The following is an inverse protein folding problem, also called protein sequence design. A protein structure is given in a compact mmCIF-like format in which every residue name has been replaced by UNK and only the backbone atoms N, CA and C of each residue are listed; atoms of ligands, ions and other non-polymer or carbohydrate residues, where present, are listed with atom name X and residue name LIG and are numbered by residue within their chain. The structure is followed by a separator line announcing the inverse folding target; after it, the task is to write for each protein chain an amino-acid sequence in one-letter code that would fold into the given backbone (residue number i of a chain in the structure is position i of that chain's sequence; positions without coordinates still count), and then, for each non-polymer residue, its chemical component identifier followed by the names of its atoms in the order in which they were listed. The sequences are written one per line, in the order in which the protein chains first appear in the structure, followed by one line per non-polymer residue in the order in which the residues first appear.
data_IF_976889081783
#
_entry.id   IF_976889081783
#
_cell.length_a   1.000
_cell.length_b   1.000
_cell.length_c   1.000
_cell.angle_alpha   90.00
_cell.angle_beta   90.00
_cell.angle_gamma   90.00
#
_symmetry.space_group_name_H-M   'P 1'
#
loop_
_entity.id
_entity.type
_entity.pdbx_description
1 polymer ?
#
# COMPACT_ATOMS: atom_id res chain seq x y z
N UNK A 1 -21.71 6.81 -2.12
CA UNK A 1 -20.52 6.69 -1.79
C UNK A 1 -20.07 5.69 -0.35
N UNK A 2 -19.09 4.80 -0.95
CA UNK A 2 -18.87 3.95 0.27
C UNK A 2 -18.72 4.46 1.79
N UNK A 3 -19.57 3.75 2.58
CA UNK A 3 -19.25 4.43 4.11
C UNK A 3 -18.28 3.20 4.61
N UNK A 4 -17.77 3.74 5.61
CA UNK A 4 -16.71 2.68 6.03
C UNK A 4 -17.24 1.31 6.67
N UNK A 5 -18.76 1.06 7.26
CA UNK A 5 -19.44 -0.24 7.24
C UNK A 5 -19.10 -1.30 6.27
N UNK A 6 -19.17 -0.98 5.35
CA UNK A 6 -19.18 -1.26 3.69
C UNK A 6 -18.23 -1.55 3.24
N UNK A 7 -16.49 -0.94 3.53
CA UNK A 7 -15.36 -0.96 3.29
C UNK A 7 -14.87 -2.00 3.95
N UNK A 8 -15.42 -1.86 5.21
CA UNK A 8 -14.41 -2.32 6.29
C UNK A 8 -15.20 -3.98 6.11
N UNK A 9 -16.24 -4.28 5.94
CA UNK A 9 -16.97 -5.66 5.73
C UNK A 9 -16.03 -6.57 4.18
N UNK A 10 -16.23 -5.29 3.19
CA UNK A 10 -15.60 -5.74 2.34
C UNK A 10 -14.08 -6.89 2.35
N UNK A 11 -13.30 -5.54 2.75
CA UNK A 11 -11.88 -5.89 3.66
C UNK A 11 -11.43 -7.24 3.89
N UNK A 12 -12.45 -7.29 5.27
CA UNK A 12 -12.70 -8.71 5.55
C UNK A 12 -12.73 -9.92 4.81
N UNK A 13 -14.08 -9.81 4.24
CA UNK A 13 -14.35 -11.13 3.35
C UNK A 13 -12.97 -10.84 2.03
N UNK A 14 -12.50 -10.23 1.70
CA UNK A 14 -11.76 -10.04 0.83
C UNK A 14 -10.31 -10.98 0.75
N UNK A 15 -9.96 -10.51 2.29
CA UNK A 15 -9.42 -11.21 3.55
C UNK A 15 -9.61 -12.71 4.11
N UNK A 16 -11.19 -13.50 3.14
CA UNK A 16 -11.15 -14.52 4.08
C UNK A 16 -11.11 -14.88 5.25
N UNK A 17 -11.42 -13.51 6.33
CA UNK A 17 -11.46 -13.99 7.87
C UNK A 17 -13.06 -13.83 8.50
N UNK A 18 -12.99 -14.66 9.37
CA UNK A 18 -14.22 -14.32 9.92
C UNK A 18 -14.23 -13.14 10.89
N UNK A 19 -15.46 -12.95 11.29
CA UNK A 19 -15.01 -11.86 12.45
C UNK A 19 -14.98 -12.07 13.60
N UNK A 20 -14.87 -13.41 14.17
CA UNK A 20 -13.96 -13.61 14.81
C UNK A 20 -12.55 -13.19 15.22
N UNK A 21 -11.92 -13.57 13.59
CA UNK A 21 -10.50 -13.48 13.06
C UNK A 21 -10.11 -11.84 13.38
N UNK A 22 -10.67 -11.26 12.90
CA UNK A 22 -10.73 -9.94 12.84
C UNK A 22 -11.09 -9.19 14.33
N UNK A 23 -11.82 -9.70 15.31
CA UNK A 23 -11.72 -9.32 16.01
C UNK A 23 -10.38 -9.55 17.39
N UNK A 24 -9.90 -10.76 17.01
CA UNK A 24 -8.71 -11.04 17.56
C UNK A 24 -7.26 -10.50 17.01
N UNK A 25 -7.65 -10.08 16.27
CA UNK A 25 -6.40 -9.43 15.02
C UNK A 25 -6.71 -7.95 15.86
N UNK A 26 -7.48 -7.07 15.70
CA UNK A 26 -8.05 -5.64 16.06
C UNK A 26 -7.93 -5.76 17.55
N UNK A 27 -8.18 -6.17 18.49
CA UNK A 27 -8.32 -6.24 19.95
C UNK A 27 -9.23 -6.06 20.27
N UNK A 28 -10.58 -6.32 20.04
CA UNK A 28 -11.97 -6.23 20.07
C UNK A 28 -12.41 -7.42 19.73
N UNK A 29 -14.12 -7.54 20.46
CA UNK A 29 -15.15 -8.91 20.30
C UNK A 29 -15.73 -9.38 19.16
N UNK A 30 -16.00 -10.15 18.64
CA UNK A 30 -16.56 -10.65 17.43
C UNK A 30 -18.07 -9.68 17.60
N UNK A 31 -18.78 -9.07 18.50
CA UNK A 31 -19.82 -8.34 18.31
C UNK A 31 -19.77 -7.13 18.28
N UNK A 32 -18.09 -6.87 18.49
CA UNK A 32 -17.61 -5.57 18.02
C UNK A 32 -17.53 -5.26 16.14
N UNK A 33 -17.19 -6.17 15.96
CA UNK A 33 -17.09 -6.54 14.02
C UNK A 33 -18.12 -6.30 13.74
N UNK A 34 -19.42 -6.65 14.05
CA UNK A 34 -20.55 -7.19 13.54
C UNK A 34 -21.13 -6.18 13.88
N UNK A 35 -20.64 -5.11 14.83
CA UNK A 35 -21.80 -3.96 14.73
C UNK A 35 -20.78 -2.88 14.29
N UNK A 36 -19.87 -2.94 13.62
CA UNK A 36 -19.40 -2.05 13.22
C UNK A 36 -19.56 -2.13 11.42
N UNK A 37 -19.48 -3.93 11.18
CA UNK A 37 -20.48 -4.14 9.41
C UNK A 37 -21.75 -3.35 9.46
N UNK A 38 -22.25 -3.29 10.46
CA UNK A 38 -23.58 -3.47 10.33
C UNK A 38 -23.72 -1.61 10.53
N UNK A 39 -23.08 -1.01 10.88
CA UNK A 39 -22.99 0.49 10.85
C UNK A 39 -24.20 0.81 12.31
N UNK A 40 -23.91 -0.06 13.34
CA UNK A 40 -24.55 0.02 14.69
C UNK A 40 -23.77 0.90 15.78
N UNK A 41 -22.11 0.71 15.34
CA UNK A 41 -21.36 1.37 15.93
C UNK A 41 -20.62 2.23 15.38
N UNK A 42 -19.53 2.74 15.23
CA UNK A 42 -18.48 3.05 14.92
C UNK A 42 -17.03 2.91 15.52
N UNK A 43 -16.01 2.56 14.83
CA UNK A 43 -14.79 2.09 15.75
C UNK A 43 -14.55 3.90 16.22
N UNK A 44 -13.40 3.77 17.71
CA UNK A 44 -12.45 4.79 18.21
C UNK A 44 -11.08 4.81 17.55
N UNK A 45 -10.75 6.10 17.43
CA UNK A 45 -9.25 6.25 16.13
C UNK A 45 -8.13 5.02 16.13
N UNK A 46 -8.55 5.10 17.43
CA UNK A 46 -7.23 3.74 18.06
C UNK A 46 -7.58 2.19 17.47
N UNK A 47 -8.83 2.00 17.46
CA UNK A 47 -9.24 0.78 16.90
C UNK A 47 -9.70 0.77 15.28
N UNK A 48 -10.18 1.86 14.85
CA UNK A 48 -9.70 2.74 13.56
C UNK A 48 -8.06 2.42 12.66
N UNK A 49 -7.07 2.45 13.11
CA UNK A 49 -5.78 2.65 13.06
C UNK A 49 -5.50 1.42 13.11
N UNK A 50 -5.83 0.44 14.03
CA UNK A 50 -5.75 -1.24 13.77
C UNK A 50 -5.94 -1.99 12.75
N UNK A 51 -7.44 -1.53 12.64
CA UNK A 51 -8.24 -1.94 11.40
C UNK A 51 -7.28 -1.48 10.11
N UNK A 52 -6.89 -0.35 9.99
CA UNK A 52 -6.14 -0.07 8.82
C UNK A 52 -4.88 -1.01 8.42
N UNK A 53 -4.40 -1.28 9.68
CA UNK A 53 -2.77 -2.09 9.84
C UNK A 53 -3.40 -3.27 9.14
N UNK A 54 -4.45 -3.96 9.92
CA UNK A 54 -4.66 -5.20 9.78
C UNK A 54 -4.74 -5.65 8.17
N UNK A 55 -5.88 -4.61 7.72
CA UNK A 55 -5.75 -4.59 5.90
C UNK A 55 -4.89 -4.32 5.21
N UNK A 56 -3.66 -3.40 5.83
CA UNK A 56 -3.05 -2.62 5.13
C UNK A 56 -3.37 -1.33 4.16
N UNK A 57 -4.60 -0.65 4.82
CA UNK A 57 -4.96 0.28 4.22
C UNK A 57 -4.70 1.61 4.68
N UNK A 58 -5.09 3.07 4.39
CA UNK A 58 -4.86 3.97 4.93
C UNK A 58 -6.18 3.80 5.63
N UNK A 59 -6.21 4.83 6.75
CA UNK A 59 -7.27 5.34 7.24
C UNK A 59 -8.50 6.23 6.81
N UNK A 60 -7.59 6.96 5.34
CA UNK A 60 -8.79 7.50 4.16
C UNK A 60 -9.58 6.92 3.45
N UNK A 61 -9.12 5.73 3.30
CA UNK A 61 -9.50 4.97 2.58
C UNK A 61 -10.53 4.37 3.19
N UNK A 62 -10.47 3.53 4.93
CA UNK A 62 -11.77 3.22 5.32
C UNK A 62 -12.59 3.88 6.03
N UNK A 63 -12.33 5.01 5.93
CA UNK A 63 -13.52 6.09 6.60
C UNK A 63 -14.27 6.47 4.89
N UNK A 64 -13.56 6.78 3.43
CA UNK A 64 -13.99 7.02 2.54
C UNK A 64 -13.83 8.37 2.44
N UNK A 65 -13.03 9.32 2.40
CA UNK A 65 -12.33 10.32 2.32
C UNK A 65 -11.19 9.95 0.93
N UNK A 66 -10.76 8.60 1.01
CA UNK A 66 -10.20 8.06 -0.55
C UNK A 66 -10.70 7.01 -0.96
N UNK A 67 -10.34 6.75 -2.64
CA UNK A 67 -10.74 5.44 -3.41
C UNK A 67 -9.65 5.00 -3.32
N UNK A 68 -8.21 5.44 -3.30
CA UNK A 68 -6.88 4.31 -3.20
C UNK A 68 -6.87 3.95 -1.73
N UNK A 69 -6.92 2.79 -1.51
CA UNK A 69 -6.48 1.75 -0.77
C UNK A 69 -5.13 2.34 0.33
N UNK A 70 -4.36 2.73 -0.55
CA UNK A 70 -3.23 3.00 -0.32
C UNK A 70 -2.54 4.06 0.33
N UNK A 71 -2.05 3.93 1.80
CA UNK A 71 -1.29 5.25 2.01
C UNK A 71 -0.53 6.11 0.54
N UNK A 72 -1.43 7.60 0.57
CA UNK A 72 -0.60 8.26 0.09
C UNK A 72 1.01 8.37 0.92
N UNK A 73 1.65 8.03 0.03
CA UNK A 73 3.07 7.62 1.12
C UNK A 73 3.51 8.97 1.47
N UNK A 74 3.39 8.56 2.82
CA UNK A 74 4.48 9.78 3.78
C UNK A 74 5.93 10.02 2.64
N UNK A 75 5.65 11.18 2.37
CA UNK A 75 7.16 11.50 1.84
C UNK A 75 8.64 11.16 2.06
N UNK A 76 8.80 10.25 3.42
CA UNK A 76 9.86 9.57 3.63
C UNK A 76 9.77 8.19 4.41
N UNK A 77 9.06 7.30 3.12
CA UNK A 77 9.83 6.00 2.78
C UNK A 77 10.36 5.71 1.73
N UNK A 78 11.59 5.46 1.48
CA UNK A 78 12.46 5.10 0.70
C UNK A 78 12.16 3.47 0.60
N UNK A 79 11.14 3.35 -0.26
CA UNK A 79 10.76 1.96 -0.54
C UNK A 79 11.71 1.86 -2.23
N UNK A 80 12.80 0.94 -1.67
CA UNK A 80 13.76 0.11 -2.40
C UNK A 80 13.23 -0.93 -3.20
N UNK A 81 12.90 -0.71 -4.72
CA UNK A 81 12.47 -1.67 -5.42
C UNK A 81 14.00 -2.47 -6.18
N UNK A 82 14.27 -3.33 -5.96
CA UNK A 82 14.88 -4.00 -6.56
C UNK A 82 14.69 -4.32 -8.27
N UNK A 83 15.55 -3.88 -8.77
CA UNK A 83 15.62 -3.36 -10.43
C UNK A 83 16.31 -4.56 -11.23
N UNK A 84 15.84 -5.90 -10.83
CA UNK A 84 16.32 -7.20 -11.37
C UNK A 84 16.18 -6.93 -12.75
N UNK A 85 14.87 -6.71 -13.52
CA UNK A 85 14.63 -6.82 -15.23
C UNK A 85 13.87 -5.05 -14.97
N UNK A 86 14.41 -4.65 -15.81
CA UNK A 86 13.99 -3.07 -16.58
C UNK A 86 11.88 -3.50 -17.18
N UNK A 87 11.96 -4.62 -17.69
CA UNK A 87 10.73 -5.26 -18.05
C UNK A 87 9.29 -5.07 -16.72
N UNK A 88 9.88 -4.84 -15.63
CA UNK A 88 8.87 -4.78 -14.58
C UNK A 88 8.76 -3.57 -13.99
N UNK A 89 9.03 -2.59 -14.94
CA UNK A 89 8.71 -1.18 -14.76
C UNK A 89 8.20 -0.66 -15.86
N UNK A 90 8.18 -1.36 -17.16
CA UNK A 90 7.56 -1.03 -18.51
C UNK A 90 5.93 -0.05 -18.13
N UNK A 91 5.64 0.83 -18.56
CA UNK A 91 4.25 1.21 -18.36
C UNK A 91 4.04 1.13 -16.96
N UNK A 92 4.62 1.38 -15.87
CA UNK A 92 4.16 1.41 -14.30
C UNK A 92 5.15 3.14 -13.74
N UNK A 93 6.03 3.19 -14.47
CA UNK A 93 7.22 4.68 -13.92
C UNK A 93 7.51 4.97 -14.80
N UNK A 94 7.68 6.49 -14.82
CA UNK A 94 8.62 7.01 -15.98
C UNK A 94 9.66 7.57 -14.92
N UNK A 95 10.88 7.88 -15.51
CA UNK A 95 12.05 8.48 -15.34
C UNK A 95 11.77 9.54 -15.93
N UNK A 96 12.42 10.83 -14.84
CA UNK A 96 12.31 12.26 -15.72
C UNK A 96 13.69 12.54 -15.55
N UNK A 97 14.80 13.11 -16.00
CA UNK A 97 15.90 13.75 -15.77
C UNK A 97 16.23 14.87 -16.74
N UNK A 98 15.84 16.40 -16.06
CA UNK A 98 16.41 17.52 -16.68
C UNK A 98 14.97 17.49 -17.34
N UNK A 99 13.81 17.66 -16.93
CA UNK A 99 12.50 17.83 -17.00
C UNK A 99 11.83 16.72 -18.60
N UNK A 100 12.91 15.91 -18.96
CA UNK A 100 12.88 15.19 -20.22
C UNK A 100 12.79 13.84 -19.86
N UNK A 101 11.55 13.12 -20.48
CA UNK A 101 11.02 12.07 -20.40
C UNK A 101 12.22 10.35 -20.67
N UNK A 102 13.13 10.02 -20.07
CA UNK A 102 14.04 9.15 -20.31
C UNK A 102 13.23 8.28 -21.19
N UNK A 103 13.50 7.59 -22.39
CA UNK A 103 12.94 6.10 -23.21
C UNK A 103 13.34 4.86 -22.99
N UNK A 104 13.34 3.64 -23.56
CA UNK A 104 13.47 2.95 -22.74
C UNK A 104 14.72 2.13 -22.99
N UNK A 105 15.46 3.06 -24.17
CA UNK A 105 16.69 2.74 -24.28
C UNK A 105 17.76 3.84 -23.60
N UNK A 106 18.00 4.36 -23.54
CA UNK A 106 18.62 5.18 -22.42
C UNK A 106 18.96 4.67 -20.87
N UNK A 107 17.26 4.72 -20.70
CA UNK A 107 17.03 4.04 -19.56
C UNK A 107 17.91 2.61 -18.64
N UNK A 108 17.58 1.55 -20.00
CA UNK A 108 18.51 0.39 -20.10
C UNK A 108 19.85 0.84 -20.26
N UNK A 109 20.31 1.33 -20.89
CA UNK A 109 22.04 2.03 -21.10
C UNK A 109 22.89 2.43 -20.04
N UNK A 110 21.32 3.22 -18.57
CA UNK A 110 21.82 3.92 -17.33
C UNK A 110 21.35 3.04 -16.51
N UNK A 111 21.04 2.22 -16.55
CA UNK A 111 20.85 1.01 -15.58
C UNK A 111 22.48 -0.05 -15.70
N UNK A 112 22.68 -0.47 -17.36
CA UNK A 112 24.16 -1.40 -17.48
C UNK A 112 25.37 0.01 -16.58
N UNK A 113 25.63 1.19 -16.76
CA UNK A 113 26.54 1.69 -16.54
C UNK A 113 26.64 2.12 -14.79
N UNK A 114 25.51 2.09 -14.35
CA UNK A 114 25.42 1.49 -12.72
C UNK A 114 25.72 0.74 -12.53
N UNK A 115 26.03 -0.25 -13.13
CA UNK A 115 25.72 -1.79 -12.77
C UNK A 115 27.41 -2.28 -12.85
N UNK A 116 27.70 -1.45 -13.55
CA UNK A 116 29.17 -1.43 -13.96
C UNK A 116 30.65 -0.83 -13.32
N UNK A 117 29.27 0.25 -12.78
CA UNK A 117 30.38 1.05 -11.72
C UNK A 117 30.33 0.57 -10.53
N UNK A 118 29.20 -0.02 -10.09
CA UNK A 118 29.22 -0.82 -8.72
C UNK A 118 30.43 -1.97 -8.87
N UNK A 119 30.20 -2.67 -9.76
CA UNK A 119 31.34 -3.48 -9.96
C UNK A 119 32.53 -3.60 -9.78
N UNK A 120 32.89 -2.05 -10.50
CA UNK A 120 34.13 -2.00 -10.70
C UNK A 120 34.75 -1.09 -9.31
N UNK A 121 33.93 -0.76 -8.48
CA UNK A 121 34.27 0.18 -6.87
C UNK A 121 34.25 -1.10 -5.96
N UNK A 122 33.75 -2.30 -5.92
CA UNK A 122 33.78 -3.39 -5.02
C UNK A 122 34.95 -4.46 -5.68
N UNK A 123 35.95 -3.79 -6.43
CA UNK A 123 37.15 -4.42 -7.14
C UNK A 123 38.32 -3.78 -6.83
N UNK A 124 37.82 -2.63 -5.76
CA UNK A 124 39.06 -1.79 -5.73
C UNK A 124 39.55 -1.70 -3.78
#
# INVERSE_FOLDING_TARGET
MPDFKSRFKRLRKESKLTQQEVGDKVGVSKVAVSGYENGIRSPETETLKKIATVFNVSIDYLVGYSNSPSHVEDENSDAYYLISDIGLLQGKYKLIIENEIVDEVLLKEALDFIRAKRIMKNMS
#
